data_IF_488582698308
#
_entry.id   IF_488582698308
#
_cell.length_a   1.000
_cell.length_b   1.000
_cell.length_c   1.000
_cell.angle_alpha   90.00
_cell.angle_beta   90.00
_cell.angle_gamma   90.00
#
_symmetry.space_group_name_H-M   'P 1'
#
loop_
_entity.id
_entity.type
_entity.pdbx_description
1 polymer ?
#
# COMPACT_ATOMS: atom_id res chain seq x y z
N UNK A 1 7.54 -15.24 -13.82
CA UNK A 1 7.77 -15.54 -12.69
C UNK A 1 6.37 -14.41 -11.79
N UNK A 2 6.37 -15.08 -10.45
CA UNK A 2 4.85 -15.11 -10.15
C UNK A 2 5.54 -13.63 -9.04
N UNK A 3 4.53 -12.80 -8.91
CA UNK A 3 4.61 -11.52 -8.41
C UNK A 3 3.54 -11.85 -6.94
N UNK A 4 4.52 -11.18 -5.75
CA UNK A 4 3.80 -11.26 -4.67
C UNK A 4 3.19 -9.88 -4.96
N UNK A 5 2.34 -10.19 -3.81
CA UNK A 5 1.15 -8.71 -3.57
C UNK A 5 0.63 -8.80 -2.09
N UNK A 6 0.83 -7.71 -1.60
CA UNK A 6 -0.32 -7.29 -0.35
C UNK A 6 -1.46 -6.20 -0.94
N UNK A 7 -2.84 -6.62 -0.44
CA UNK A 7 -3.83 -6.16 -0.74
C UNK A 7 -4.59 -5.77 0.48
N UNK A 8 -4.50 -4.38 0.60
CA UNK A 8 -4.85 -3.89 1.89
C UNK A 8 -6.75 -3.15 1.36
N UNK A 9 -7.16 -2.82 1.94
CA UNK A 9 -9.08 -2.25 2.06
C UNK A 9 -9.08 -0.93 3.27
N UNK A 10 -9.21 0.34 2.43
CA UNK A 10 -9.08 1.48 3.42
C UNK A 10 -10.63 2.05 3.66
N UNK A 11 -11.31 2.38 4.42
CA UNK A 11 -13.05 2.80 4.78
C UNK A 11 -12.41 4.17 4.86
N UNK A 12 -11.86 4.93 3.97
CA UNK A 12 -11.62 6.80 4.24
C UNK A 12 -12.83 8.07 4.61
N UNK A 13 -12.93 8.69 5.41
CA UNK A 13 -13.47 9.70 5.96
C UNK A 13 -13.81 10.44 4.63
N UNK A 14 -14.83 11.11 4.35
CA UNK A 14 -15.12 12.21 2.95
C UNK A 14 -13.96 13.60 2.77
N UNK A 15 -13.97 13.32 4.49
CA UNK A 15 -13.26 14.50 4.33
C UNK A 15 -11.59 14.63 4.24
N UNK A 16 -11.12 13.46 4.25
CA UNK A 16 -9.68 13.36 4.00
C UNK A 16 -9.28 12.37 3.00
N UNK A 17 -10.77 11.76 1.84
CA UNK A 17 -10.25 10.95 0.81
C UNK A 17 -9.34 11.71 0.26
N UNK A 18 -9.50 13.30 0.02
CA UNK A 18 -8.27 13.87 -1.50
C UNK A 18 -6.76 13.52 -0.72
N UNK A 19 -6.71 13.89 0.45
CA UNK A 19 -5.22 13.41 0.81
C UNK A 19 -4.79 12.05 0.87
N UNK A 20 -5.78 11.28 1.21
CA UNK A 20 -5.76 9.88 1.42
C UNK A 20 -5.35 9.32 -0.24
N UNK A 21 -6.48 10.06 -1.30
CA UNK A 21 -5.72 9.77 -2.61
C UNK A 21 -4.05 10.27 -3.18
N UNK A 22 -3.57 11.21 -2.78
CA UNK A 22 -2.47 12.15 -3.06
C UNK A 22 -1.11 11.43 -2.68
N UNK A 23 -1.78 11.10 -0.85
CA UNK A 23 -0.33 10.17 -0.54
C UNK A 23 -0.36 8.70 -0.30
N UNK A 24 -1.71 7.64 -1.16
CA UNK A 24 -1.36 6.70 -1.57
C UNK A 24 -1.34 6.67 -2.99
N UNK A 25 -0.88 7.66 -4.04
CA UNK A 25 -0.85 7.54 -5.44
C UNK A 25 0.20 7.38 -5.46
N UNK A 26 0.87 6.71 -7.35
CA UNK A 26 2.12 6.89 -7.54
C UNK A 26 2.87 7.99 -7.43
N UNK A 27 2.71 8.54 -6.36
CA UNK A 27 3.80 9.71 -6.59
C UNK A 27 3.36 10.33 -5.19
N UNK A 28 2.55 9.42 -3.97
CA UNK A 28 2.73 9.45 -2.85
C UNK A 28 3.38 8.70 -2.00
N UNK A 29 3.62 9.29 -0.31
CA UNK A 29 4.57 9.09 0.25
C UNK A 29 4.95 8.04 0.53
N UNK A 30 4.01 7.02 0.10
CA UNK A 30 3.77 5.39 0.47
C UNK A 30 4.95 5.03 -0.96
N UNK A 31 4.50 5.46 -2.33
CA UNK A 31 5.17 4.84 -3.05
C UNK A 31 6.51 5.43 -3.20
N UNK A 32 6.90 6.55 -2.72
CA UNK A 32 8.46 7.34 -2.23
C UNK A 32 9.18 6.42 -1.80
N UNK A 33 8.56 6.05 -0.71
CA UNK A 33 9.16 4.68 0.29
C UNK A 33 9.67 3.22 0.37
N UNK A 34 8.84 3.26 -0.57
CA UNK A 34 9.12 1.87 -1.62
C UNK A 34 10.22 2.08 -2.59
N UNK A 35 9.80 2.95 -3.28
CA UNK A 35 10.09 3.20 -4.75
C UNK A 35 11.76 3.09 -4.73
N UNK A 36 12.78 3.65 -3.65
CA UNK A 36 14.23 2.99 -3.53
C UNK A 36 14.63 1.56 -3.69
N UNK A 37 13.61 0.62 -3.38
CA UNK A 37 13.65 -0.89 -3.43
C UNK A 37 13.45 -1.38 -5.25
N UNK A 38 15.14 -2.17 -5.49
CA UNK A 38 14.54 -2.82 -6.81
C UNK A 38 13.63 -3.88 -6.85
N UNK A 39 13.49 -4.26 -5.67
CA UNK A 39 12.50 -5.74 -5.79
C UNK A 39 10.99 -4.93 -5.75
N UNK A 40 10.44 -3.93 -5.45
CA UNK A 40 9.69 -2.88 -5.34
C UNK A 40 9.00 -3.42 -7.04
N UNK A 41 7.79 -3.64 -7.04
CA UNK A 41 7.15 -3.36 -8.83
C UNK A 41 5.99 -2.58 -8.99
N UNK A 42 6.05 -1.43 -7.78
CA UNK A 42 4.29 -0.64 -8.16
C UNK A 42 3.90 -0.74 -7.24
N UNK A 43 2.57 0.21 -7.02
CA UNK A 43 1.39 -0.12 -6.17
C UNK A 43 0.61 0.49 -6.98
N UNK A 44 -0.76 -0.22 -6.91
CA UNK A 44 -2.15 0.58 -7.60
C UNK A 44 -3.06 0.45 -6.80
N UNK A 45 -3.71 1.67 -7.12
CA UNK A 45 -4.95 2.87 -6.34
C UNK A 45 -6.11 2.35 -6.26
N UNK A 46 -7.23 1.59 -5.98
CA UNK A 46 -8.37 1.57 -6.89
C UNK A 46 -9.64 1.85 -5.87
N UNK A 47 -10.45 2.44 -6.45
CA UNK A 47 -11.55 3.06 -5.39
C UNK A 47 -12.91 2.13 -6.15
N UNK A 48 -13.59 1.50 -4.60
CA UNK A 48 -14.87 0.93 -5.44
C UNK A 48 -15.84 1.96 -5.18
N UNK A 49 -16.35 1.73 -6.57
CA UNK A 49 -17.80 2.35 -7.34
C UNK A 49 -18.98 2.36 -6.38
N UNK A 50 -19.01 1.54 -5.74
CA UNK A 50 -20.15 0.96 -5.02
C UNK A 50 -19.85 1.78 -3.38
N UNK A 51 -19.03 1.03 -3.29
CA UNK A 51 -18.75 1.35 -1.46
C UNK A 51 -17.94 2.92 -1.04
N UNK A 52 -17.17 3.42 -2.16
CA UNK A 52 -16.63 4.24 -2.08
C UNK A 52 -15.14 4.14 -1.19
N UNK A 53 -15.07 2.55 -0.49
CA UNK A 53 -13.43 2.16 -0.29
C UNK A 53 -12.34 2.30 -1.00
N UNK A 54 -11.72 2.15 -0.53
CA UNK A 54 -10.16 1.62 -1.69
C UNK A 54 -9.42 0.80 -1.39
N UNK A 55 -8.65 0.48 -2.30
CA UNK A 55 -8.13 -1.28 -2.63
C UNK A 55 -6.97 -0.83 -2.86
N UNK A 56 -5.62 -0.77 -2.16
CA UNK A 56 -4.46 -0.52 -1.96
C UNK A 56 -3.60 -1.86 -2.52
N UNK A 57 -3.02 -1.70 -3.84
CA UNK A 57 -2.69 -3.57 -4.10
C UNK A 57 -0.81 -3.14 -4.01
N UNK A 58 0.10 -3.54 -3.07
CA UNK A 58 1.66 -3.10 -3.23
C UNK A 58 2.20 -4.39 -4.11
N UNK A 59 3.36 -4.44 -5.07
CA UNK A 59 3.62 -5.41 -5.90
C UNK A 59 5.11 -5.60 -5.80
N UNK A 60 5.84 -6.95 -5.40
CA UNK A 60 7.21 -6.82 -5.07
C UNK A 60 7.69 -8.35 -5.94
N UNK A 61 8.89 -8.28 -5.83
CA UNK A 61 9.28 -9.67 -6.33
C UNK A 61 9.36 -10.47 -5.65
N UNK A 62 9.32 -10.66 -4.72
CA UNK A 62 9.31 -11.62 -3.50
C UNK A 62 8.47 -11.16 -2.01
N UNK A 63 8.18 -12.17 -0.69
CA UNK A 63 7.52 -11.34 0.22
C UNK A 63 8.51 -11.51 1.13
N UNK A 64 10.04 -11.97 0.97
CA UNK A 64 11.32 -11.43 1.85
C UNK A 64 11.80 -10.20 1.39
N UNK A 65 11.10 -9.73 0.12
CA UNK A 65 11.81 -8.77 -0.46
C UNK A 65 11.02 -7.23 0.32
N UNK A 66 9.87 -7.45 0.59
CA UNK A 66 8.88 -6.73 0.84
C UNK A 66 9.31 -6.73 2.83
N UNK A 67 9.50 -7.66 3.30
CA UNK A 67 9.88 -7.99 4.91
C UNK A 67 10.94 -7.37 4.67
N UNK A 68 12.52 -7.94 4.09
CA UNK A 68 13.41 -6.94 4.46
C UNK A 68 13.34 -5.52 4.02
N UNK A 69 12.55 -4.66 3.68
CA UNK A 69 12.81 -3.13 3.14
C UNK A 69 11.89 -3.04 4.59
N UNK A 70 11.02 -3.57 4.70
CA UNK A 70 10.47 -2.61 6.39
C UNK A 70 11.08 -2.96 7.46
N UNK A 71 11.78 -4.36 7.46
CA UNK A 71 12.58 -4.40 8.66
C UNK A 71 14.20 -3.40 8.79
N UNK A 72 14.70 -3.24 7.57
CA UNK A 72 15.79 -2.08 7.04
C UNK A 72 15.09 -0.50 7.51
N UNK A 73 14.44 -0.47 6.72
CA UNK A 73 13.38 1.10 7.29
C UNK A 73 12.62 1.54 8.22
N UNK A 74 12.46 0.82 9.10
CA UNK A 74 11.28 0.13 10.27
C UNK A 74 10.30 1.75 10.87
N UNK A 75 12.02 2.78 11.10
CA UNK A 75 11.74 3.82 11.76
C UNK A 75 10.69 4.65 10.87
N UNK A 76 11.09 4.70 9.81
CA UNK A 76 10.53 5.44 8.56
C UNK A 76 8.75 5.32 7.80
N UNK A 77 9.21 3.89 8.62
CA UNK A 77 7.76 3.11 7.87
C UNK A 77 6.70 3.12 9.24
N UNK A 78 6.98 3.23 10.48
CA UNK A 78 6.40 3.55 11.56
C UNK A 78 5.74 4.88 11.53
N UNK A 79 6.37 5.92 11.20
CA UNK A 79 6.17 7.28 11.05
C UNK A 79 5.28 7.51 9.90
N UNK A 80 5.62 6.63 8.63
CA UNK A 80 4.15 7.32 7.86
C UNK A 80 3.09 6.43 8.20
N UNK A 81 2.93 4.84 9.14
CA UNK A 81 1.57 4.11 9.47
C UNK A 81 0.95 5.38 10.49
N UNK A 82 1.99 6.13 11.41
CA UNK A 82 2.06 7.41 12.55
C UNK A 82 1.01 8.62 11.97
N UNK A 83 1.38 8.90 11.10
CA UNK A 83 1.37 10.17 10.36
C UNK A 83 -0.02 9.98 9.30
N UNK A 84 -0.53 9.00 8.86
CA UNK A 84 -1.97 8.68 7.98
C UNK A 84 -2.63 7.64 8.25
N UNK A 85 -2.70 7.01 9.69
CA UNK A 85 -3.58 6.57 9.91
C UNK A 85 -4.90 7.40 10.67
N UNK A 86 -4.88 8.57 10.42
CA UNK A 86 -5.92 9.63 11.21
C UNK A 86 -6.52 9.61 9.29
N UNK A 87 -6.12 9.35 8.03
CA UNK A 87 -6.49 9.45 7.01
C UNK A 87 -8.11 8.53 6.93
N UNK A 88 -8.13 7.34 7.76
CA UNK A 88 -8.99 6.78 7.04
C UNK A 88 -9.46 6.03 8.77
N UNK A 89 -10.72 5.58 9.02
CA UNK A 89 -11.35 5.41 9.95
C UNK A 89 -11.39 3.89 10.20
N UNK A 90 -10.92 2.62 8.96
CA UNK A 90 -10.59 1.19 9.05
C UNK A 90 -9.45 1.30 7.78
N UNK A 91 -9.06 0.72 8.60
CA UNK A 91 -7.48 -0.65 7.19
C UNK A 91 -7.67 -1.94 7.46
N UNK A 92 -7.85 -2.83 6.38
CA UNK A 92 -7.40 -4.01 6.71
C UNK A 92 -6.98 -4.64 6.04
N UNK A 93 -5.73 -5.49 6.16
CA UNK A 93 -5.09 -6.34 5.52
C UNK A 93 -6.31 -7.41 4.71
N UNK A 94 -6.58 -7.44 3.60
CA UNK A 94 -7.44 -8.47 2.57
C UNK A 94 -6.80 -9.59 2.50
N UNK A 95 -5.34 -9.83 2.43
CA UNK A 95 -4.25 -10.77 2.27
C UNK A 95 -3.08 -10.52 1.42
N UNK A 96 -2.62 -11.62 1.39
CA UNK A 96 -1.10 -11.93 0.64
C UNK A 96 -1.48 -12.91 -0.47
N UNK A 97 -0.67 -12.54 -1.81
CA UNK A 97 -1.29 -13.08 -2.73
C UNK A 97 0.04 -13.17 -3.60
N UNK A 98 0.00 -14.36 -4.45
CA UNK A 98 0.71 -14.53 -5.35
C UNK A 98 0.48 -14.33 -7.16
N UNK A 99 0.48 -14.10 -8.01
CA UNK A 99 0.10 -14.21 -9.25
C UNK A 99 0.30 -15.10 -9.52
N UNK A 100 -0.69 -15.95 -10.42
CA UNK A 100 -0.67 -17.25 -11.38
C UNK A 100 -0.44 -17.29 -12.70
N UNK A 101 0.55 -18.02 -13.59
CA UNK A 101 0.51 -18.05 -14.65
C UNK A 101 -0.14 -18.51 -15.08
N UNK A 102 -0.98 -17.99 -16.39
CA UNK A 102 -1.91 -18.70 -17.40
C UNK A 102 -1.20 -19.43 -18.27
#
# INVERSE_FOLDING_TARGET
MKIYQLIWSYECKPETAAEFEKEYAQNGAWFKFFEPCDDFLGQDLAKNIETGHYILTDKWISRASYEGHIAENKAEYDRLCEQFKALYEKETLIGRFETVSW
#
